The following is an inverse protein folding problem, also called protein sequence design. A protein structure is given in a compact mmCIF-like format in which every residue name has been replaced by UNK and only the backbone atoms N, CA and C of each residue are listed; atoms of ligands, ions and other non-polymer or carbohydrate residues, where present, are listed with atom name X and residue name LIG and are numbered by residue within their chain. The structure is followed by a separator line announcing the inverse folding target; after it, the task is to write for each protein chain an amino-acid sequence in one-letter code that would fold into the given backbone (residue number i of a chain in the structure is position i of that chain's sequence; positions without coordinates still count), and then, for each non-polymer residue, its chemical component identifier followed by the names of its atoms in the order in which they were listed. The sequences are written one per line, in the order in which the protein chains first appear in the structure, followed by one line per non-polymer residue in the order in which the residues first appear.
data_IF_610131448479
#
_entry.id   IF_610131448479
#
_cell.length_a   1.000
_cell.length_b   1.000
_cell.length_c   1.000
_cell.angle_alpha   90.00
_cell.angle_beta   90.00
_cell.angle_gamma   90.00
#
_symmetry.space_group_name_H-M   'P 1'
#
loop_
_entity.id
_entity.type
_entity.pdbx_description
1 polymer ?
#
# COMPACT_ATOMS: atom_id res chain seq x y z
N UNK A 1 -21.60 5.06 -4.82
CA UNK A 1 -21.03 3.37 -6.03
C UNK A 1 -21.43 2.85 -5.06
N UNK A 2 -20.08 2.28 -4.21
CA UNK A 2 -19.85 1.06 -3.90
C UNK A 2 -20.61 0.77 -2.99
N UNK A 3 -20.88 1.56 -1.90
CA UNK A 3 -21.97 1.98 -0.89
C UNK A 3 -23.23 1.47 -1.12
N UNK A 4 -24.10 1.99 -2.35
CA UNK A 4 -25.19 2.13 -3.03
C UNK A 4 -25.00 0.71 -3.45
N UNK A 5 -24.65 0.04 -4.40
CA UNK A 5 -24.51 -1.09 -4.86
C UNK A 5 -24.04 -2.53 -3.13
N UNK A 6 -23.71 -2.26 -2.74
CA UNK A 6 -23.98 -3.23 -1.42
C UNK A 6 -25.39 -3.02 -0.71
N UNK A 7 -25.89 -1.94 -0.70
CA UNK A 7 -27.45 -2.04 -0.42
C UNK A 7 -28.14 -2.34 -0.83
N UNK A 8 -27.99 -2.55 -2.08
CA UNK A 8 -29.18 -3.03 -3.29
C UNK A 8 -28.53 -4.49 -3.15
N UNK A 9 -27.31 -5.43 -3.27
CA UNK A 9 -27.11 -6.57 -3.08
C UNK A 9 -27.50 -7.20 -1.59
N UNK A 10 -27.34 -6.13 -0.94
CA UNK A 10 -27.82 -6.91 0.58
C UNK A 10 -29.10 -6.72 1.29
N UNK A 11 -30.21 -5.94 0.29
CA UNK A 11 -31.75 -6.39 0.22
C UNK A 11 -32.29 -7.32 -0.07
N UNK A 12 -31.40 -7.68 -1.08
CA UNK A 12 -32.31 -8.96 -1.86
C UNK A 12 -31.34 -10.61 -1.06
N UNK A 13 -30.59 -10.03 0.02
CA UNK A 13 -29.87 -11.27 0.75
C UNK A 13 -30.68 -11.46 2.21
N UNK A 14 -30.58 -12.46 2.88
CA UNK A 14 -30.75 -13.03 3.96
C UNK A 14 -29.74 -12.40 5.70
N UNK A 15 -29.52 -10.93 4.69
CA UNK A 15 -28.08 -10.44 5.94
C UNK A 15 -28.75 -9.87 6.86
N UNK A 16 -28.82 -9.87 8.36
CA UNK A 16 -29.22 -9.79 8.96
C UNK A 16 -28.78 -8.82 9.73
N UNK A 17 -27.77 -7.84 9.64
CA UNK A 17 -26.84 -6.52 10.30
C UNK A 17 -25.68 -6.54 9.27
N UNK A 18 -25.57 -5.04 9.04
CA UNK A 18 -23.99 -4.98 8.50
C UNK A 18 -22.99 -3.91 9.79
N UNK A 19 -22.21 -4.34 9.92
CA UNK A 19 -21.54 -3.98 10.39
C UNK A 19 -20.72 -2.98 9.42
N UNK A 20 -20.14 -1.67 9.92
CA UNK A 20 -19.73 -0.72 9.13
C UNK A 20 -18.61 -0.07 10.25
N UNK A 21 -17.01 0.03 9.62
CA UNK A 21 -15.96 0.77 10.50
C UNK A 21 -15.81 2.01 9.68
N UNK A 22 -16.04 3.13 9.87
CA UNK A 22 -16.03 4.46 9.26
C UNK A 22 -15.03 5.44 10.27
N UNK A 23 -14.68 6.82 9.62
CA UNK A 23 -13.69 7.39 10.43
C UNK A 23 -14.53 8.71 10.81
N UNK A 24 -14.01 8.86 12.30
CA UNK A 24 -14.96 10.10 13.35
C UNK A 24 -14.60 11.21 12.80
N UNK A 25 -15.75 12.06 12.96
CA UNK A 25 -15.65 13.63 12.94
C UNK A 25 -16.41 14.19 11.72
N UNK A 26 -16.56 13.12 10.69
CA UNK A 26 -17.21 13.51 9.57
C UNK A 26 -18.95 14.80 9.18
N UNK A 27 -19.22 14.63 11.00
CA UNK A 27 -20.33 15.22 11.23
C UNK A 27 -20.34 17.16 11.34
N UNK A 28 -19.32 17.73 11.51
CA UNK A 28 -19.15 18.71 11.25
C UNK A 28 -18.79 19.86 9.95
N UNK A 29 -19.29 20.95 9.97
CA UNK A 29 -19.82 21.66 9.17
C UNK A 29 -17.76 21.83 8.06
N UNK A 30 -16.96 22.01 9.25
CA UNK A 30 -15.75 22.33 8.62
C UNK A 30 -14.71 21.33 8.38
N UNK A 31 -15.72 19.81 8.55
CA UNK A 31 -14.89 18.88 8.05
C UNK A 31 -14.49 18.64 6.79
N UNK A 32 -13.29 17.72 6.76
CA UNK A 32 -12.58 17.52 5.24
C UNK A 32 -13.13 16.31 4.31
N UNK A 33 -13.12 16.48 3.02
CA UNK A 33 -14.03 15.80 2.25
C UNK A 33 -13.57 14.10 2.59
N UNK A 34 -12.87 13.78 2.89
CA UNK A 34 -12.44 12.47 3.57
C UNK A 34 -13.32 12.05 4.87
N UNK A 35 -13.76 12.80 5.53
CA UNK A 35 -14.51 12.81 6.57
C UNK A 35 -16.31 12.79 6.51
N UNK A 36 -16.16 13.36 5.35
CA UNK A 36 -17.46 13.80 5.34
C UNK A 36 -18.07 12.61 4.33
N UNK A 37 -17.31 11.74 3.40
CA UNK A 37 -17.28 10.57 2.51
C UNK A 37 -17.43 9.57 3.43
N UNK A 38 -16.79 9.31 4.01
CA UNK A 38 -16.98 7.99 5.47
C UNK A 38 -18.05 8.15 5.99
N UNK A 39 -18.92 9.52 6.27
CA UNK A 39 -20.22 9.68 7.22
C UNK A 39 -20.95 9.16 6.05
N UNK A 40 -20.86 9.74 5.07
CA UNK A 40 -22.16 9.61 3.88
C UNK A 40 -22.05 7.94 3.34
N UNK A 41 -21.25 7.26 3.75
CA UNK A 41 -21.11 5.62 3.67
C UNK A 41 -21.96 5.06 4.51
N UNK A 42 -21.89 5.34 5.87
CA UNK A 42 -22.87 4.88 6.74
C UNK A 42 -24.25 5.41 6.56
N UNK A 43 -24.28 6.88 6.27
CA UNK A 43 -25.40 7.08 5.67
C UNK A 43 -26.45 6.27 4.62
N UNK A 44 -25.51 5.87 3.35
CA UNK A 44 -25.95 5.43 2.94
C UNK A 44 -26.55 3.82 3.04
N UNK A 45 -25.72 3.25 3.59
CA UNK A 45 -25.69 1.79 4.25
C UNK A 45 -26.85 1.65 5.09
N UNK A 46 -27.09 2.72 6.03
CA UNK A 46 -28.01 2.46 6.89
C UNK A 46 -29.65 3.02 6.44
N UNK A 47 -29.77 3.23 4.78
CA UNK A 47 -30.99 3.49 4.00
C UNK A 47 -31.19 1.92 3.59
N UNK A 48 -30.79 1.32 3.71
CA UNK A 48 -31.36 -0.29 3.30
C UNK A 48 -32.37 -0.70 4.45
N UNK A 49 -32.74 -1.92 3.85
CA UNK A 49 -33.31 -2.63 4.88
C UNK A 49 -32.91 -3.32 5.84
N UNK A 50 -31.64 -3.45 5.84
CA UNK A 50 -30.84 -4.77 6.52
C UNK A 50 -30.03 -3.73 7.96
N UNK A 51 -30.30 -3.79 9.09
CA UNK A 51 -29.98 -3.10 10.37
C UNK A 51 -28.44 -2.44 9.91
N UNK A 52 -27.75 -1.50 9.94
CA UNK A 52 -26.43 -1.08 10.09
C UNK A 52 -26.03 -0.58 11.53
N UNK A 53 -24.43 -1.46 11.95
CA UNK A 53 -24.09 -0.77 13.39
C UNK A 53 -23.24 -0.02 12.52
N UNK A 54 -22.32 1.10 12.96
CA UNK A 54 -21.31 1.75 12.42
C UNK A 54 -20.36 2.16 13.69
N UNK A 55 -19.35 2.03 13.56
CA UNK A 55 -18.25 2.35 14.45
C UNK A 55 -17.45 3.51 13.97
N UNK A 56 -17.14 4.57 14.52
CA UNK A 56 -16.51 5.67 14.20
C UNK A 56 -15.45 5.91 14.58
N UNK A 57 -14.15 5.43 14.54
CA UNK A 57 -12.72 5.36 15.00
C UNK A 57 -11.84 6.51 14.00
N UNK A 58 -11.34 7.41 15.14
CA UNK A 58 -10.37 8.65 14.79
C UNK A 58 -8.85 7.97 14.04
N UNK A 59 -7.71 8.00 14.95
CA UNK A 59 -6.78 7.45 14.17
C UNK A 59 -6.81 5.49 15.07
N UNK A 60 -6.45 4.74 14.22
CA UNK A 60 -6.14 3.17 14.48
C UNK A 60 -4.82 2.84 14.52
N UNK A 61 -4.31 2.76 15.83
CA UNK A 61 -2.88 2.51 16.12
C UNK A 61 -2.51 0.73 16.16
N UNK A 62 -1.69 0.54 14.80
CA UNK A 62 -1.96 -0.92 14.46
C UNK A 62 -0.42 -0.84 13.54
N UNK A 63 0.46 -1.98 13.30
CA UNK A 63 1.55 -2.26 12.70
C UNK A 63 0.44 -2.68 11.36
N UNK A 64 0.81 -2.22 10.11
CA UNK A 64 0.21 -1.81 8.93
C UNK A 64 -0.69 -0.86 8.58
N UNK A 65 -1.24 -0.22 9.35
CA UNK A 65 -2.06 0.99 9.09
C UNK A 65 -1.37 2.15 8.64
N UNK A 66 -2.23 2.43 7.76
CA UNK A 66 -1.72 4.23 7.17
C UNK A 66 -0.97 4.87 7.68
N UNK A 67 -2.26 5.22 8.85
CA UNK A 67 -2.28 5.93 10.08
C UNK A 67 -0.93 5.64 10.69
N UNK A 68 -0.43 4.87 10.67
CA UNK A 68 0.56 4.72 11.94
C UNK A 68 2.30 4.25 11.27
N UNK A 69 2.22 3.81 9.94
CA UNK A 69 3.41 4.39 8.81
C UNK A 69 3.17 5.51 8.82
N UNK A 70 2.41 6.61 8.47
CA UNK A 70 2.56 8.09 8.14
C UNK A 70 3.48 8.70 9.56
N UNK A 71 2.93 8.42 10.70
CA UNK A 71 3.74 8.99 12.15
C UNK A 71 4.85 8.30 12.24
N UNK A 72 5.41 6.77 11.89
CA UNK A 72 6.85 6.25 12.08
C UNK A 72 7.66 6.68 11.32
N UNK A 73 7.23 7.39 9.68
CA UNK A 73 8.24 7.83 8.93
C UNK A 73 8.52 9.47 9.21
N UNK A 74 7.17 9.75 9.37
CA UNK A 74 7.38 11.26 9.62
C UNK A 74 8.71 11.69 10.82
N UNK A 75 8.36 10.62 12.05
CA UNK A 75 9.15 10.72 13.25
C UNK A 75 10.68 10.23 12.57
N UNK A 76 10.86 9.06 12.09
CA UNK A 76 12.45 8.28 11.86
C UNK A 76 12.81 9.16 11.05
N UNK A 77 12.00 10.02 9.79
CA UNK A 77 13.37 10.82 8.80
C UNK A 77 13.26 12.49 8.84
N UNK A 78 12.24 12.77 9.47
CA UNK A 78 12.54 13.92 9.64
C UNK A 78 12.92 14.74 11.11
N UNK A 79 14.36 14.77 11.15
CA UNK A 79 14.41 15.44 12.67
C UNK A 79 13.92 16.82 12.62
N UNK A 80 13.80 17.55 11.82
CA UNK A 80 13.28 18.43 11.89
C UNK A 80 11.87 19.01 11.39
N UNK A 81 10.62 18.97 11.63
CA UNK A 81 9.74 19.57 10.79
C UNK A 81 8.64 20.66 10.98
N UNK A 82 8.42 21.00 9.84
CA UNK A 82 7.73 22.63 10.20
C UNK A 82 6.86 22.36 9.85
N UNK A 83 5.47 22.16 10.58
CA UNK A 83 4.01 21.91 10.70
C UNK A 83 2.93 23.21 11.20
N UNK A 84 2.45 23.35 10.12
CA UNK A 84 0.99 24.43 10.94
C UNK A 84 1.13 24.35 12.82
N UNK A 85 0.88 25.21 13.14
CA UNK A 85 -0.19 24.72 14.76
C UNK A 85 -1.25 24.22 14.98
N UNK A 86 -1.91 24.69 13.59
CA UNK A 86 -3.48 24.07 13.67
C UNK A 86 -3.39 22.57 13.39
N UNK A 87 -2.72 21.94 12.80
CA UNK A 87 -2.27 20.88 13.35
C UNK A 87 -1.77 19.95 13.82
N UNK A 88 -0.88 19.87 14.30
CA UNK A 88 -0.12 19.85 15.44
C UNK A 88 -0.70 19.98 16.46
N UNK A 89 -1.62 21.01 17.05
CA UNK A 89 -1.79 21.22 18.47
C UNK A 89 -3.53 20.86 18.03
N UNK A 90 -3.90 20.19 17.30
CA UNK A 90 -5.50 19.26 16.57
C UNK A 90 -5.51 17.95 17.75
N UNK A 91 -6.53 17.67 18.81
CA UNK A 91 -6.49 16.81 19.48
C UNK A 91 -7.37 15.83 18.72
N UNK A 92 -6.88 14.66 19.15
CA UNK A 92 -6.90 13.46 18.42
C UNK A 92 -7.06 12.36 20.01
N UNK A 93 -8.28 11.28 19.31
CA UNK A 93 -8.47 10.29 20.57
C UNK A 93 -7.52 8.80 19.90
N UNK A 94 -6.64 8.37 19.77
CA UNK A 94 -6.68 7.12 19.23
C UNK A 94 -6.79 5.90 19.11
N UNK A 95 -6.65 4.77 18.99
CA UNK A 95 -7.43 3.56 19.38
C UNK A 95 -6.45 2.37 19.13
N UNK A 96 -6.14 0.98 19.91
CA UNK A 96 -5.62 0.28 19.61
C UNK A 96 -6.53 -0.76 18.46
N UNK A 97 -6.31 -1.27 17.44
CA UNK A 97 -6.03 -2.05 16.43
C UNK A 97 -6.99 -3.27 17.22
N UNK A 98 -6.36 -3.41 18.14
CA UNK A 98 -6.75 -5.01 19.25
C UNK A 98 -8.11 -4.39 19.77
N UNK A 99 -8.20 -3.21 20.67
CA UNK A 99 -9.46 -2.74 20.65
C UNK A 99 -11.06 -2.56 19.38
N UNK A 100 -10.23 -2.10 18.34
CA UNK A 100 -11.17 -2.19 17.57
C UNK A 100 -12.14 -3.42 17.40
N UNK A 101 -11.05 -4.52 16.93
CA UNK A 101 -11.56 -5.68 16.65
C UNK A 101 -12.76 -6.66 17.77
N UNK A 102 -11.97 -6.28 19.10
CA UNK A 102 -12.88 -6.80 19.82
C UNK A 102 -14.38 -5.43 19.94
N UNK A 103 -14.25 -4.74 19.30
CA UNK A 103 -15.82 -3.76 19.50
C UNK A 103 -16.62 -4.10 18.01
N UNK A 104 -15.78 -4.71 16.86
CA UNK A 104 -16.22 -5.67 15.79
C UNK A 104 -17.00 -6.73 16.23
N UNK A 105 -16.13 -7.61 17.26
CA UNK A 105 -16.36 -9.19 17.41
C UNK A 105 -17.96 -8.79 18.19
N UNK A 106 -17.40 -8.27 19.19
CA UNK A 106 -18.50 -7.66 20.53
C UNK A 106 -20.00 -7.33 19.71
N UNK A 107 -19.87 -6.59 18.50
CA UNK A 107 -20.88 -6.05 17.58
C UNK A 107 -21.56 -7.07 17.43
N UNK A 108 -21.11 -8.58 16.95
CA UNK A 108 -21.67 -9.40 16.35
C UNK A 108 -22.74 -10.11 17.08
N UNK A 109 -21.98 -10.20 18.73
CA UNK A 109 -22.04 -11.25 19.81
C UNK A 109 -23.75 -10.48 20.38
N UNK A 110 -23.85 -8.96 20.64
CA UNK A 110 -24.63 -8.06 21.04
C UNK A 110 -25.48 -7.81 19.73
N UNK A 111 -26.81 -7.58 20.70
CA UNK A 111 -27.90 -7.33 19.65
C UNK A 111 -28.45 -6.17 19.83
N UNK A 112 -28.43 -4.96 21.06
CA UNK A 112 -28.30 -4.13 21.22
C UNK A 112 -27.63 -3.31 20.86
N UNK A 113 -26.50 -3.65 19.87
CA UNK A 113 -25.83 -2.61 18.69
C UNK A 113 -26.36 -2.49 17.45
N UNK A 114 -27.19 -2.96 17.10
CA UNK A 114 -27.92 -3.33 16.11
C UNK A 114 -28.72 -1.62 15.69
N UNK A 115 -28.39 -1.06 14.49
CA UNK A 115 -29.39 -0.21 13.57
C UNK A 115 -28.74 1.42 14.55
N UNK A 116 -27.29 1.08 15.44
CA UNK A 116 -26.71 2.54 16.18
C UNK A 116 -25.21 2.86 15.55
N UNK A 117 -24.76 4.00 16.07
CA UNK A 117 -23.72 4.35 15.69
C UNK A 117 -22.86 4.49 16.85
N UNK A 118 -21.82 4.38 16.99
CA UNK A 118 -20.71 4.89 17.95
C UNK A 118 -19.22 4.94 17.65
N UNK A 119 -18.86 6.11 18.16
CA UNK A 119 -17.59 6.12 18.60
C UNK A 119 -17.03 5.51 19.26
N UNK A 120 -15.57 5.47 18.52
CA UNK A 120 -14.16 4.07 19.34
C UNK A 120 -13.24 4.98 19.72
N UNK A 121 -12.37 5.24 20.58
CA UNK A 121 -11.87 5.62 20.76
C UNK A 121 -10.88 4.97 22.16
N UNK A 122 -9.34 5.02 22.20
CA UNK A 122 -8.89 4.95 23.20
C UNK A 122 -8.66 5.65 24.95
N UNK A 123 -7.69 5.73 25.60
CA UNK A 123 -8.27 6.06 27.00
C UNK A 123 -7.66 7.50 27.26
N UNK A 124 -6.82 7.63 25.76
CA UNK A 124 -5.70 8.67 25.61
C UNK A 124 -6.14 10.10 25.09
N UNK A 125 -6.79 10.92 25.06
CA UNK A 125 -6.84 12.35 24.33
C UNK A 125 -6.05 13.13 24.43
N UNK A 126 -5.01 13.73 23.17
CA UNK A 126 -3.71 13.89 22.95
C UNK A 126 -3.68 14.52 21.78
N UNK A 127 -2.75 14.89 21.53
CA UNK A 127 -2.41 16.21 20.65
C UNK A 127 -1.54 15.45 19.12
N UNK A 128 -1.72 16.06 18.01
CA UNK A 128 -0.57 15.48 17.12
C UNK A 128 0.84 15.56 17.34
N UNK A 129 0.80 16.53 18.06
CA UNK A 129 2.94 16.70 18.87
C UNK A 129 2.94 14.96 20.16
N UNK A 130 1.63 15.50 20.76
CA UNK A 130 2.35 14.35 21.73
C UNK A 130 2.71 13.19 21.22
N UNK A 131 1.41 12.85 20.52
CA UNK A 131 1.09 11.36 19.28
C UNK A 131 2.78 10.93 18.84
N UNK A 132 3.52 12.22 18.02
CA UNK A 132 4.93 12.07 17.36
C UNK A 132 5.51 11.65 18.55
N UNK A 133 5.81 12.37 19.93
CA UNK A 133 6.49 12.29 21.11
C UNK A 133 6.56 11.00 21.79
N UNK A 134 5.28 10.77 21.81
CA UNK A 134 5.15 9.38 22.48
C UNK A 134 5.78 7.72 21.63
N UNK A 135 5.59 8.26 20.39
CA UNK A 135 5.66 7.50 19.08
C UNK A 135 7.71 7.35 19.06
N UNK A 136 8.21 8.39 18.97
CA UNK A 136 9.34 8.63 19.19
C UNK A 136 10.00 8.27 21.01
N UNK A 137 9.57 7.76 21.99
CA UNK A 137 10.00 7.58 23.41
C UNK A 137 9.75 5.75 23.21
N UNK A 138 8.92 5.10 22.47
CA UNK A 138 8.64 3.96 22.59
C UNK A 138 9.24 3.47 21.46
N UNK A 139 10.12 4.51 20.32
CA UNK A 139 10.90 3.47 19.43
C UNK A 139 11.81 3.72 20.26
N UNK A 140 12.58 4.74 21.03
CA UNK A 140 14.05 4.89 21.46
C UNK A 140 14.85 6.00 20.36
N UNK A 141 14.03 6.64 20.00
CA UNK A 141 14.90 7.74 18.62
C UNK A 141 14.99 9.02 19.60
N UNK A 142 15.55 9.91 18.51
CA UNK A 142 15.24 11.42 19.26
C UNK A 142 13.99 12.13 18.83
N UNK A 143 13.35 12.96 19.73
CA UNK A 143 12.24 13.66 19.65
C UNK A 143 12.60 14.43 18.17
N UNK A 144 11.16 14.74 17.25
CA UNK A 144 11.38 16.13 16.08
C UNK A 144 11.43 17.25 16.44
N UNK A 145 12.31 17.85 16.23
CA UNK A 145 11.94 19.31 16.51
C UNK A 145 10.59 20.12 15.69
N UNK A 146 10.16 20.09 16.33
CA UNK A 146 8.78 20.93 15.57
C UNK A 146 8.58 22.20 15.65
N UNK A 147 8.83 23.12 15.03
CA UNK A 147 8.81 24.28 14.42
C UNK A 147 7.30 24.43 13.73
N UNK A 148 6.54 25.33 13.97
CA UNK A 148 5.07 25.87 13.89
C UNK A 148 5.51 27.33 13.83
N UNK A 149 6.00 27.82 12.14
CA UNK A 149 5.58 29.67 12.42
C UNK A 149 4.19 29.94 11.94
N UNK A 150 3.92 30.58 13.19
CA UNK A 150 2.21 31.57 13.00
C UNK A 150 2.01 31.91 11.93
N UNK A 151 3.05 32.94 11.15
CA UNK A 151 2.48 33.66 9.80
C UNK A 151 2.09 32.83 8.53
N UNK A 152 2.45 31.71 8.77
CA UNK A 152 2.29 30.29 8.23
C UNK A 152 0.74 29.50 8.18
N UNK A 153 -0.01 29.41 9.25
CA UNK A 153 -0.34 28.48 10.18
C UNK A 153 -1.87 28.08 8.56
N UNK A 154 -2.35 29.56 8.02
CA UNK A 154 -3.63 29.03 7.52
C UNK A 154 -3.05 29.75 5.70
N UNK A 155 -2.03 29.83 5.24
CA UNK A 155 -1.61 29.87 3.65
C UNK A 155 -1.49 28.46 2.95
N UNK A 156 -2.45 28.78 1.71
CA UNK A 156 -2.48 27.38 0.74
C UNK A 156 -0.92 27.18 0.67
N UNK A 157 -0.08 28.08 1.06
CA UNK A 157 1.20 28.05 0.52
C UNK A 157 1.81 27.19 1.37
N UNK A 158 1.43 27.51 2.69
CA UNK A 158 1.67 26.20 3.71
C UNK A 158 1.57 24.66 3.14
N UNK A 159 0.13 24.74 3.17
CA UNK A 159 -0.50 23.44 3.09
C UNK A 159 -0.04 22.66 1.71
N UNK A 160 0.36 23.55 0.40
CA UNK A 160 1.17 22.48 -0.63
C UNK A 160 2.84 22.43 0.07
N UNK A 161 3.09 23.58 0.61
CA UNK A 161 4.55 22.67 1.20
C UNK A 161 4.55 21.88 2.09
N UNK A 162 3.76 21.34 3.10
CA UNK A 162 3.77 20.46 4.22
C UNK A 162 3.14 18.80 2.89
N UNK A 163 2.68 19.28 1.97
CA UNK A 163 2.15 18.01 0.73
C UNK A 163 2.91 17.70 -0.02
N UNK A 164 4.15 18.67 -0.26
CA UNK A 164 5.44 19.02 -1.36
C UNK A 164 6.59 18.17 -0.34
N UNK A 165 6.45 18.35 1.11
CA UNK A 165 7.52 17.17 1.97
C UNK A 165 6.79 16.04 2.01
N UNK A 166 5.79 15.79 2.50
CA UNK A 166 4.83 14.40 2.65
C UNK A 166 5.40 13.80 1.32
N UNK A 167 4.72 14.50 0.51
CA UNK A 167 4.87 13.10 -0.84
C UNK A 167 6.64 12.76 -1.23
N UNK A 168 7.70 13.28 -0.67
CA UNK A 168 9.30 13.01 -0.37
C UNK A 168 9.47 12.17 0.32
N UNK A 169 9.17 12.57 1.77
CA UNK A 169 9.32 11.60 2.98
C UNK A 169 8.67 10.36 2.95
N UNK A 170 7.23 10.29 2.67
CA UNK A 170 6.27 9.35 3.18
C UNK A 170 6.53 8.46 1.66
N UNK A 171 6.47 7.25 1.90
CA UNK A 171 6.23 6.30 0.95
C UNK A 171 4.63 5.64 0.73
N UNK A 172 4.05 6.72 0.83
CA UNK A 172 2.55 6.61 0.87
C UNK A 172 1.89 7.50 -0.05
N UNK A 173 0.99 6.58 -1.31
CA UNK A 173 0.80 7.32 -2.38
C UNK A 173 -0.26 9.22 -2.08
N UNK A 174 -0.08 10.11 -2.79
CA UNK A 174 -0.88 11.64 -2.32
C UNK A 174 -2.07 11.43 -2.16
N UNK A 175 -2.94 10.09 -2.83
CA UNK A 175 -4.41 9.64 -2.89
C UNK A 175 -4.88 9.63 -1.59
N UNK A 176 -3.84 9.00 -0.58
CA UNK A 176 -4.18 8.87 0.79
C UNK A 176 -3.49 9.47 1.79
N UNK A 177 -2.14 10.14 1.08
CA UNK A 177 -1.70 10.86 2.49
C UNK A 177 -2.71 12.53 2.29
N UNK A 178 -2.59 12.85 1.01
CA UNK A 178 -3.28 14.39 1.49
C UNK A 178 -4.68 14.11 2.12
N UNK A 179 -5.44 13.62 2.31
CA UNK A 179 -7.03 13.17 2.97
C UNK A 179 -6.84 13.04 4.27
N UNK A 180 -5.48 12.26 4.62
CA UNK A 180 -5.70 12.37 6.21
C UNK A 180 -4.88 13.14 6.83
N UNK A 181 -4.00 14.28 6.14
CA UNK A 181 -3.48 15.79 6.34
C UNK A 181 -4.01 16.51 6.78
N UNK A 182 -5.32 16.25 5.86
CA UNK A 182 -6.41 17.53 5.68
C UNK A 182 -7.29 17.42 6.91
N UNK A 183 -7.75 15.65 7.26
CA UNK A 183 -8.34 15.32 8.24
C UNK A 183 -7.91 15.71 10.28
N UNK A 184 -6.31 15.76 9.67
CA UNK A 184 -5.81 16.15 11.07
C UNK A 184 -5.85 17.55 11.41
N UNK A 185 -5.99 18.38 10.81
CA UNK A 185 -7.04 19.85 11.28
C UNK A 185 -7.97 19.63 11.97
N UNK A 186 -8.74 18.41 12.01
CA UNK A 186 -10.52 18.38 12.49
C UNK A 186 -9.65 17.76 13.82
N UNK A 187 -10.62 18.35 14.99
CA UNK A 187 -10.80 17.26 16.38
C UNK A 187 -11.50 16.08 15.98
N UNK A 188 -10.53 14.61 16.10
CA UNK A 188 -11.18 13.70 16.60
C UNK A 188 -11.65 13.08 17.75
N UNK A 189 -12.28 13.49 18.82
CA UNK A 189 -12.13 12.87 19.93
C UNK A 189 -13.83 12.06 20.06
N UNK A 190 -14.09 11.25 20.97
CA UNK A 190 -15.14 10.08 21.15
C UNK A 190 -15.83 11.29 21.88
N UNK A 191 -17.29 11.13 21.07
CA UNK A 191 -18.42 11.64 21.52
C UNK A 191 -19.91 10.84 22.31
N UNK A 192 -20.30 9.95 21.34
CA UNK A 192 -20.89 8.81 21.68
C UNK A 192 -19.86 7.70 21.99
N UNK A 193 -19.99 7.33 23.77
CA UNK A 193 -19.40 6.22 23.73
C UNK A 193 -19.60 5.32 24.54
N UNK A 194 -21.11 4.77 24.64
CA UNK A 194 -22.11 4.06 25.10
C UNK A 194 -22.11 2.55 24.58
N UNK A 195 -21.27 2.46 23.56
CA UNK A 195 -20.68 1.12 23.30
C UNK A 195 -19.68 0.49 24.03
N UNK A 196 -19.01 1.26 25.36
CA UNK A 196 -18.23 1.11 26.36
C UNK A 196 -19.04 0.11 27.36
N UNK A 197 -20.45 0.28 27.06
CA UNK A 197 -21.09 -0.65 28.60
C UNK A 197 -21.60 -1.86 27.96
N UNK A 198 -22.00 -1.62 26.70
CA UNK A 198 -22.49 -3.00 25.47
C UNK A 198 -21.29 -3.67 25.18
N UNK A 199 -19.95 -3.21 25.51
CA UNK A 199 -18.69 -4.44 25.40
C UNK A 199 -17.71 -3.94 26.15
N UNK A 200 -17.73 -4.41 27.46
CA UNK A 200 -16.38 -4.10 27.99
C UNK A 200 -15.26 -4.40 27.76
N UNK A 201 -13.80 -3.89 27.69
CA UNK A 201 -12.58 -4.26 27.60
C UNK A 201 -11.98 -2.82 28.12
N UNK A 202 -10.68 -3.88 28.44
CA UNK A 202 -9.24 -2.96 28.38
C UNK A 202 -8.79 -2.04 27.40
N UNK A 203 -9.68 -0.84 27.75
CA UNK A 203 -8.54 0.31 26.53
C UNK A 203 -7.20 0.23 26.97
N UNK A 204 -6.51 0.24 25.59
CA UNK A 204 -4.74 -0.17 25.77
C UNK A 204 -4.24 1.38 25.50
N UNK A 205 -3.67 2.14 26.51
CA UNK A 205 -3.13 3.39 26.42
C UNK A 205 -2.33 3.09 24.85
N UNK A 206 -2.40 4.73 24.36
CA UNK A 206 -1.42 4.81 23.08
C UNK A 206 -0.29 4.45 23.24
N UNK A 207 0.81 4.82 24.14
CA UNK A 207 2.33 4.09 24.01
C UNK A 207 2.34 2.96 24.02
N UNK A 208 1.25 1.83 25.15
CA UNK A 208 1.40 0.69 25.14
C UNK A 208 0.68 0.18 23.23
N UNK A 209 -0.33 0.84 22.93
CA UNK A 209 -0.33 0.05 21.52
C UNK A 209 0.69 0.15 20.35
N UNK A 210 1.18 1.97 20.36
CA UNK A 210 2.61 1.98 19.73
C UNK A 210 3.50 1.28 19.92
N UNK A 211 4.17 0.81 21.18
CA UNK A 211 5.17 -0.09 21.67
C UNK A 211 4.55 -1.25 21.14
N UNK A 212 3.63 -1.70 21.18
CA UNK A 212 3.35 -3.47 20.11
C UNK A 212 3.21 -3.50 18.93
N UNK A 213 2.81 -1.97 18.03
CA UNK A 213 2.74 -2.00 16.47
C UNK A 213 4.43 -2.09 16.39
N UNK A 214 5.15 -1.27 17.15
CA UNK A 214 6.95 -1.64 16.75
C UNK A 214 7.15 -2.54 17.21
N UNK A 215 7.05 -3.49 17.72
CA UNK A 215 7.38 -5.14 18.23
C UNK A 215 7.33 -5.90 17.09
N UNK A 216 5.80 -5.74 16.39
CA UNK A 216 5.45 -6.80 16.05
C UNK A 216 6.09 -6.20 13.90
N UNK A 217 6.05 -4.94 13.75
CA UNK A 217 6.67 -4.82 13.01
C UNK A 217 8.37 -5.46 13.01
N UNK A 218 8.87 -5.01 13.94
CA UNK A 218 10.18 -5.44 14.14
C UNK A 218 10.45 -7.55 13.70
N UNK A 219 9.26 -7.55 14.24
CA UNK A 219 9.39 -9.14 13.97
C UNK A 219 8.81 -9.53 12.54
N UNK A 220 8.67 -8.51 11.75
CA UNK A 220 7.99 -9.35 10.68
C UNK A 220 6.85 -9.79 10.21
N UNK A 221 5.98 -9.82 11.73
CA UNK A 221 5.14 -10.56 11.29
C UNK A 221 3.47 -9.63 11.18
N UNK A 222 3.42 -9.03 9.70
CA UNK A 222 2.19 -8.40 9.54
C UNK A 222 1.75 -8.84 8.46
N UNK A 223 0.42 -9.61 8.77
CA UNK A 223 -0.43 -10.52 7.49
C UNK A 223 -0.77 -9.51 6.90
N UNK A 224 -1.38 -8.15 6.76
CA UNK A 224 -1.77 -7.14 6.08
C UNK A 224 -1.32 -5.69 5.74
N UNK A 225 -0.55 -5.46 4.96
CA UNK A 225 -0.34 -4.02 5.20
C UNK A 225 -1.63 -2.98 3.68
N UNK A 226 -1.34 -1.44 4.29
CA UNK A 226 -2.07 -0.64 3.68
C UNK A 226 -1.86 -0.69 2.14
N UNK A 227 -0.69 -1.22 1.62
CA UNK A 227 -0.09 -1.09 0.54
C UNK A 227 -1.05 -2.20 -0.62
N UNK A 228 -1.77 -3.50 0.54
CA UNK A 228 -2.24 -4.45 -0.22
C UNK A 228 -3.52 -3.74 -0.54
N UNK A 229 -4.51 -2.75 -0.14
CA UNK A 229 -5.73 -1.95 -0.46
C UNK A 229 -5.75 -1.54 -1.86
N UNK A 230 -6.37 -2.12 -2.61
CA UNK A 230 -6.79 -1.71 -3.76
C UNK A 230 -7.25 -2.68 -4.92
N UNK A 231 -7.99 -1.91 -5.79
CA UNK A 231 -8.68 -2.84 -6.94
C UNK A 231 -7.23 -3.22 -7.79
N UNK A 232 -6.91 -4.69 -7.87
CA UNK A 232 -6.41 -5.21 -9.16
C UNK A 232 -6.75 -5.76 -9.92
N UNK A 233 -7.09 -4.89 -11.11
CA UNK A 233 -7.38 -4.96 -12.01
C UNK A 233 -6.47 -5.29 -13.13
N UNK A 234 -6.07 -6.84 -13.36
CA UNK A 234 -5.48 -7.47 -14.70
C UNK A 234 -5.66 -6.83 -15.67
N UNK A 235 -4.94 -6.00 -16.43
CA UNK A 235 -5.06 -5.40 -17.67
C UNK A 235 -6.46 -6.40 -18.97
N UNK A 236 -7.07 -5.99 -19.28
CA UNK A 236 -8.33 -6.49 -20.01
C UNK A 236 -7.26 -7.61 -21.10
N UNK A 237 -6.57 -6.85 -21.81
CA UNK A 237 -4.94 -7.52 -22.91
C UNK A 237 -4.49 -8.51 -22.32
N UNK A 238 -4.10 -8.96 -20.75
CA UNK A 238 -3.61 -9.75 -20.29
C UNK A 238 -4.52 -11.17 -20.05
N UNK A 239 -5.79 -11.04 -20.06
CA UNK A 239 -6.55 -11.81 -20.00
C UNK A 239 -6.89 -13.01 -21.76
N UNK A 240 -7.35 -14.09 -21.88
CA UNK A 240 -7.31 -15.24 -22.83
C UNK A 240 -8.22 -14.61 -23.01
N UNK A 241 -8.88 -14.41 -24.61
CA UNK A 241 -10.16 -14.32 -25.17
C UNK A 241 -9.99 -13.52 -26.60
N UNK A 242 -9.46 -12.54 -26.60
CA UNK A 242 -9.15 -11.65 -28.10
C UNK A 242 -8.23 -12.65 -29.39
N UNK A 243 -9.11 -11.80 -30.28
CA UNK A 243 -8.17 -12.87 -31.35
C UNK A 243 -6.83 -11.78 -31.67
N UNK A 244 -5.88 -12.53 -32.62
CA UNK A 244 -4.68 -12.06 -32.55
C UNK A 244 -4.44 -10.67 -33.46
N UNK A 245 -5.20 -10.19 -34.10
CA UNK A 245 -5.36 -8.84 -34.45
C UNK A 245 -6.73 -7.82 -33.45
N UNK A 246 -6.93 -8.17 -32.81
CA UNK A 246 -7.98 -7.38 -31.73
C UNK A 246 -7.08 -6.74 -30.80
N UNK A 247 -6.46 -6.89 -29.95
CA UNK A 247 -5.94 -6.80 -28.91
C UNK A 247 -4.71 -5.40 -28.84
N UNK A 248 -4.90 -4.80 -29.80
CA UNK A 248 -4.17 -3.67 -30.19
C UNK A 248 -2.49 -3.83 -30.58
N UNK A 249 -2.00 -2.96 -30.66
CA UNK A 249 0.03 -2.95 -30.51
C UNK A 249 0.61 -3.70 -29.48
N UNK A 250 0.66 -4.79 -29.30
CA UNK A 250 1.59 -5.19 -27.47
C UNK A 250 3.42 -5.11 -28.52
N UNK A 251 4.22 -4.00 -27.61
CA UNK A 251 5.32 -4.35 -27.93
C UNK A 251 5.94 -5.47 -26.97
N UNK A 252 6.84 -6.70 -27.47
CA UNK A 252 7.40 -7.76 -26.68
C UNK A 252 9.05 -8.00 -26.41
N UNK A 253 9.47 -7.59 -25.24
CA UNK A 253 11.29 -8.17 -25.64
C UNK A 253 11.12 -9.54 -24.55
N UNK A 254 12.03 -10.19 -24.84
CA UNK A 254 12.74 -11.01 -23.36
C UNK A 254 14.29 -11.34 -23.66
N UNK A 255 15.10 -12.18 -22.67
CA UNK A 255 15.93 -12.59 -22.42
C UNK A 255 15.98 -14.43 -21.89
N UNK A 256 15.96 -15.31 -21.68
CA UNK A 256 16.33 -16.50 -20.98
C UNK A 256 18.13 -16.89 -21.30
N UNK A 257 17.91 -17.39 -20.05
CA UNK A 257 19.20 -18.27 -19.79
C UNK A 257 19.27 -18.94 -19.03
N UNK A 258 20.35 -20.26 -19.40
CA UNK A 258 19.95 -21.85 -18.95
C UNK A 258 21.32 -22.03 -17.85
N UNK A 259 20.57 -22.65 -16.42
CA UNK A 259 21.30 -22.71 -15.44
C UNK A 259 21.51 -24.44 -15.15
N UNK A 260 22.51 -24.46 -14.69
CA UNK A 260 22.42 -25.73 -13.96
C UNK A 260 22.00 -25.90 -12.48
N UNK A 261 21.06 -25.93 -12.24
CA UNK A 261 20.33 -25.12 -11.01
C UNK A 261 19.13 -26.15 -11.40
N UNK A 262 17.95 -26.21 -10.14
CA UNK A 262 16.65 -26.35 -10.19
C UNK A 262 15.89 -25.28 -9.69
N UNK A 263 14.36 -25.63 -10.20
CA UNK A 263 13.63 -24.59 -9.80
C UNK A 263 13.26 -23.75 -8.18
N UNK A 264 13.62 -24.83 -7.15
CA UNK A 264 14.05 -24.86 -5.88
C UNK A 264 15.12 -23.92 -5.46
N UNK A 265 16.15 -24.23 -6.14
CA UNK A 265 17.54 -23.36 -5.84
C UNK A 265 17.74 -21.71 -6.67
N UNK A 266 16.87 -21.60 -7.58
CA UNK A 266 16.23 -20.23 -8.39
C UNK A 266 15.58 -19.25 -7.82
N UNK A 267 14.49 -20.40 -7.17
CA UNK A 267 13.28 -19.19 -6.61
C UNK A 267 13.55 -18.49 -5.47
N UNK A 268 14.05 -18.82 -4.35
CA UNK A 268 14.62 -17.91 -3.14
C UNK A 268 15.23 -16.84 -3.70
N UNK A 269 16.06 -16.57 -4.90
CA UNK A 269 16.46 -15.37 -5.42
C UNK A 269 15.87 -14.52 -5.71
N UNK A 270 14.79 -15.08 -6.55
CA UNK A 270 13.91 -14.38 -7.30
C UNK A 270 12.35 -13.65 -6.44
N UNK A 271 11.81 -14.52 -5.44
CA UNK A 271 11.25 -13.93 -4.63
C UNK A 271 11.89 -12.94 -3.38
N UNK A 272 13.13 -12.77 -3.58
CA UNK A 272 13.91 -12.18 -2.39
C UNK A 272 14.56 -10.28 -3.24
N UNK A 273 13.84 -10.47 -4.66
CA UNK A 273 14.15 -9.42 -6.00
C UNK A 273 13.51 -8.13 -5.29
N UNK A 274 13.72 -7.14 -5.29
CA UNK A 274 13.58 -5.52 -5.07
C UNK A 274 13.89 -5.31 -3.20
N UNK A 275 13.29 -4.55 -3.18
CA UNK A 275 13.74 -3.61 -1.82
C UNK A 275 14.81 -3.20 -1.02
N UNK A 276 14.95 -3.89 -0.10
CA UNK A 276 16.40 -3.66 0.50
C UNK A 276 17.15 -4.53 -0.29
N UNK A 277 16.92 -5.59 -1.35
CA UNK A 277 17.56 -6.63 -1.93
C UNK A 277 18.17 -5.58 -2.96
N UNK A 278 17.55 -4.91 -3.74
CA UNK A 278 17.93 -4.33 -5.06
C UNK A 278 17.29 -5.37 -6.55
N UNK A 279 17.60 -5.18 -7.31
CA UNK A 279 17.31 -5.42 -8.41
C UNK A 279 18.62 -6.34 -9.29
N UNK A 280 19.25 -6.70 -8.33
CA UNK A 280 20.62 -7.44 -8.44
C UNK A 280 21.66 -6.73 -9.66
N UNK A 281 21.17 -5.64 -10.65
CA UNK A 281 21.85 -4.85 -11.52
C UNK A 281 21.41 -4.17 -11.74
N UNK A 282 21.93 -2.86 -12.05
CA UNK A 282 21.72 -1.68 -12.61
C UNK A 282 21.19 -0.75 -11.47
N UNK A 283 21.28 -1.16 -10.60
CA UNK A 283 20.11 -0.30 -9.36
C UNK A 283 20.28 1.24 -9.18
N UNK A 284 21.16 1.58 -10.05
CA UNK A 284 21.26 2.99 -9.55
C UNK A 284 20.24 3.45 -10.97
N UNK A 285 20.25 2.69 -11.89
CA UNK A 285 19.34 3.16 -13.24
C UNK A 285 17.43 3.08 -12.74
N UNK A 286 17.24 1.89 -11.83
CA UNK A 286 16.25 1.91 -11.03
C UNK A 286 15.97 2.54 -10.09
N UNK A 287 16.79 3.06 -9.44
CA UNK A 287 16.67 4.12 -8.08
C UNK A 287 16.57 5.64 -9.30
N UNK A 288 16.99 6.01 -10.07
CA UNK A 288 16.63 7.18 -11.02
C UNK A 288 15.30 6.71 -11.52
N UNK A 289 14.91 6.14 -11.97
CA UNK A 289 13.40 5.71 -12.72
C UNK A 289 12.74 6.11 -11.45
N UNK A 290 12.76 5.41 -10.29
CA UNK A 290 11.79 5.41 -9.47
C UNK A 290 11.45 6.71 -8.71
N UNK A 291 12.49 7.01 -8.71
CA UNK A 291 12.47 9.00 -8.43
C UNK A 291 11.78 9.93 -9.08
N UNK A 292 12.22 9.58 -10.96
CA UNK A 292 11.57 10.34 -11.89
C UNK A 292 9.96 10.00 -11.78
N UNK A 293 9.56 8.70 -11.17
CA UNK A 293 8.45 8.43 -11.24
C UNK A 293 7.43 8.93 -10.09
N UNK A 294 8.37 8.98 -9.07
CA UNK A 294 7.60 9.40 -7.81
C UNK A 294 7.96 11.36 -8.01
N UNK A 295 8.03 12.01 -9.11
CA UNK A 295 8.12 13.40 -9.18
C UNK A 295 7.14 13.30 -10.82
N UNK A 296 6.85 12.38 -11.18
CA UNK A 296 5.29 12.33 -12.00
C UNK A 296 4.10 12.06 -11.08
N UNK A 297 4.63 11.35 -9.90
CA UNK A 297 3.34 11.00 -9.14
C UNK A 297 3.06 10.09 -9.44
N UNK A 298 3.88 8.95 -9.55
CA UNK A 298 3.99 7.36 -9.50
C UNK A 298 3.64 6.93 -8.19
N UNK A 299 4.40 5.70 -8.35
CA UNK A 299 4.33 4.67 -6.79
C UNK A 299 6.13 4.57 -6.49
N UNK A 300 6.75 5.17 -7.19
CA UNK A 300 7.73 4.87 -6.86
C UNK A 300 8.58 3.63 -6.40
N UNK A 301 10.03 3.89 -6.40
CA UNK A 301 10.65 2.42 -5.45
C UNK A 301 10.59 2.34 -4.07
N UNK A 302 9.80 2.95 -3.28
CA UNK A 302 9.84 2.93 -1.88
C UNK A 302 8.51 2.68 -1.01
N UNK A 303 7.60 1.72 -2.04
CA UNK A 303 6.59 1.66 -1.45
C UNK A 303 6.66 0.63 -0.04
N UNK A 304 7.74 -0.56 -0.42
CA UNK A 304 8.27 -1.16 0.17
C UNK A 304 7.34 -2.57 -0.28
N UNK A 305 7.60 -3.68 0.99
CA UNK A 305 7.19 -4.68 0.18
C UNK A 305 6.82 -5.40 1.89
N UNK A 306 5.91 -6.28 1.82
CA UNK A 306 4.51 -6.89 2.97
C UNK A 306 5.31 -8.27 4.01
N UNK A 307 6.35 -8.30 3.42
CA UNK A 307 7.52 -9.83 3.81
C UNK A 307 8.51 -9.95 2.91
N UNK A 308 9.89 -9.84 3.38
CA UNK A 308 11.41 -9.86 3.12
C UNK A 308 11.53 -10.67 1.95
N UNK A 309 10.44 -12.18 2.29
CA UNK A 309 10.95 -13.57 1.82
C UNK A 309 9.97 -14.32 1.13
N UNK A 310 8.29 -13.67 1.40
CA UNK A 310 7.45 -14.24 0.81
C UNK A 310 6.66 -13.33 -0.03
N UNK A 311 6.19 -13.87 -1.32
CA UNK A 311 5.46 -13.37 -2.27
C UNK A 311 3.74 -13.51 -2.28
N UNK A 312 3.15 -12.98 -2.12
CA UNK A 312 1.03 -13.44 -2.91
C UNK A 312 1.10 -12.67 -3.73
N UNK A 313 -0.02 -13.06 -4.41
CA UNK A 313 -0.90 -11.94 -5.31
C UNK A 313 -1.60 -10.46 -4.27
N UNK A 314 -1.32 -9.67 -5.14
CA UNK A 314 -1.51 -8.37 -4.62
C UNK A 314 -0.37 -7.69 -3.68
N UNK A 315 0.97 -8.50 -3.45
CA UNK A 315 1.81 -7.53 -2.75
C UNK A 315 2.60 -6.70 -3.52
N UNK A 316 2.84 -5.53 -3.22
CA UNK A 316 4.27 -4.70 -4.16
C UNK A 316 5.53 -4.95 -4.17
N UNK A 317 5.81 -4.91 -5.39
CA UNK A 317 7.44 -5.05 -4.97
C UNK A 317 8.12 -3.38 -5.95
N UNK A 318 8.22 -2.64 -4.38
CA UNK A 318 8.26 -1.30 -5.49
C UNK A 318 7.44 -0.71 -6.25
N UNK A 319 7.85 -0.40 -7.05
CA UNK A 319 6.46 -0.08 -8.43
C UNK A 319 6.03 -1.46 -9.09
N UNK A 320 6.12 -2.44 -8.91
CA UNK A 320 5.53 -3.71 -9.57
C UNK A 320 4.28 -4.04 -8.23
N UNK A 321 3.40 -4.49 -8.60
CA UNK A 321 2.50 -5.37 -8.62
C UNK A 321 2.09 -6.45 -9.03
N UNK A 322 2.49 -7.76 -7.83
CA UNK A 322 2.41 -9.08 -8.24
C UNK A 322 0.94 -9.50 -8.66
N UNK A 323 1.15 -9.98 -10.06
CA UNK A 323 -0.35 -10.39 -10.67
C UNK A 323 -0.94 -11.61 -10.02
N UNK A 324 0.22 -12.48 -10.27
CA UNK A 324 0.37 -14.19 -10.09
C UNK A 324 1.47 -14.66 -9.68
N UNK A 325 1.55 -15.73 -8.73
CA UNK A 325 2.35 -15.84 -8.39
C UNK A 325 2.41 -17.68 -8.43
N UNK A 326 3.21 -18.73 -9.08
CA UNK A 326 2.99 -19.87 -8.82
C UNK A 326 4.67 -20.44 -8.56
N UNK A 327 4.42 -20.54 -7.50
CA UNK A 327 5.93 -20.92 -6.36
C UNK A 327 6.50 -22.26 -7.06
N UNK A 328 6.95 -23.04 -7.76
CA UNK A 328 8.83 -21.92 -7.78
C UNK A 328 9.15 -21.63 -9.71
N UNK A 329 7.77 -21.36 -9.66
CA UNK A 329 7.88 -21.89 -11.69
C UNK A 329 7.83 -20.41 -12.62
N UNK A 330 6.56 -19.44 -11.92
CA UNK A 330 5.93 -18.44 -12.29
C UNK A 330 5.71 -16.96 -11.52
N UNK A 331 6.60 -15.85 -11.89
CA UNK A 331 5.96 -14.75 -10.88
C UNK A 331 5.66 -13.44 -11.88
N UNK A 332 4.25 -13.01 -12.41
CA UNK A 332 3.82 -12.03 -13.24
C UNK A 332 3.58 -10.89 -12.42
N UNK A 333 4.21 -9.78 -12.85
CA UNK A 333 4.88 -8.10 -12.00
C UNK A 333 4.04 -7.42 -13.59
N UNK A 334 3.03 -6.77 -12.80
CA UNK A 334 2.25 -5.07 -13.32
C UNK A 334 3.03 -4.12 -13.03
N UNK A 335 3.56 -3.41 -14.03
CA UNK A 335 3.91 -2.19 -13.54
C UNK A 335 3.24 -1.24 -12.95
N UNK A 336 3.45 -0.64 -11.82
CA UNK A 336 2.45 0.50 -11.41
C UNK A 336 2.68 2.03 -11.47
N UNK A 337 4.11 2.00 -12.20
CA UNK A 337 5.00 3.57 -11.89
C UNK A 337 3.96 4.33 -13.75
N UNK A 338 4.10 5.56 -13.63
CA UNK A 338 3.79 6.40 -14.50
C UNK A 338 4.51 6.17 -15.84
N UNK A 339 3.77 5.71 -16.56
CA UNK A 339 4.42 5.31 -18.34
C UNK A 339 3.34 5.56 -19.04
N UNK A 340 3.58 6.21 -20.46
CA UNK A 340 3.19 6.07 -21.85
C UNK A 340 2.16 4.73 -22.23
N UNK A 341 1.35 4.02 -21.51
CA UNK A 341 1.37 2.73 -21.53
C UNK A 341 0.96 1.62 -20.17
N UNK A 342 0.70 0.95 -20.55
CA UNK A 342 0.95 -0.55 -19.56
C UNK A 342 1.58 -1.71 -19.37
N UNK A 343 2.66 -2.03 -18.74
CA UNK A 343 3.88 -2.91 -18.66
C UNK A 343 3.90 -4.83 -17.92
N UNK A 344 3.72 -5.38 -18.68
CA UNK A 344 4.20 -6.49 -17.43
C UNK A 344 5.61 -6.81 -17.56
N UNK A 345 5.90 -7.67 -16.25
CA UNK A 345 7.33 -8.35 -16.36
C UNK A 345 6.92 -10.03 -15.77
N UNK A 346 6.88 -10.65 -16.94
CA UNK A 346 6.99 -12.23 -16.51
C UNK A 346 8.14 -12.77 -16.37
N UNK A 347 8.49 -13.33 -15.59
CA UNK A 347 9.47 -14.51 -15.09
C UNK A 347 9.20 -16.12 -14.55
N UNK A 348 9.61 -16.41 -15.64
CA UNK A 348 9.12 -18.18 -15.82
C UNK A 348 10.99 -19.06 -15.63
N UNK A 349 10.20 -20.10 -14.81
CA UNK A 349 11.33 -20.81 -14.57
C UNK A 349 11.18 -22.52 -14.72
N UNK A 350 11.90 -22.81 -16.29
CA UNK A 350 11.49 -24.29 -16.52
C UNK A 350 12.55 -25.00 -16.38
N UNK A 351 12.04 -25.79 -15.70
CA UNK A 351 12.50 -27.57 -15.69
C UNK A 351 13.11 -28.06 -16.82
N UNK A 352 14.45 -28.38 -17.08
CA UNK A 352 14.48 -29.56 -17.95
C UNK A 352 15.54 -30.70 -17.37
N UNK A 353 14.77 -31.86 -16.52
CA UNK A 353 15.52 -32.88 -16.17
C UNK A 353 16.36 -31.81 -14.54
N UNK A 354 18.00 -32.08 -14.71
CA UNK A 354 18.83 -31.23 -14.01
C UNK A 354 19.23 -29.93 -13.94
N UNK A 355 18.64 -29.30 -15.41
CA UNK A 355 18.77 -28.04 -15.68
C UNK A 355 17.73 -27.10 -15.78
N UNK A 356 17.95 -25.72 -15.98
CA UNK A 356 16.60 -24.96 -15.78
C UNK A 356 16.57 -23.83 -16.65
N UNK A 357 15.63 -23.66 -17.65
CA UNK A 357 15.24 -22.40 -17.73
C UNK A 357 15.52 -20.97 -17.39
N UNK A 358 15.61 -20.13 -16.92
CA UNK A 358 14.95 -19.06 -16.79
C UNK A 358 15.11 -17.72 -17.26
N UNK A 359 13.77 -17.09 -17.48
CA UNK A 359 12.79 -16.67 -18.61
C UNK A 359 12.35 -15.07 -18.18
N UNK A 360 12.76 -13.94 -18.45
CA UNK A 360 12.70 -13.07 -18.23
C UNK A 360 11.68 -12.35 -19.69
N UNK A 361 10.44 -11.89 -19.79
CA UNK A 361 9.50 -11.75 -20.82
C UNK A 361 9.03 -10.03 -20.49
N UNK A 362 9.29 -8.99 -21.31
CA UNK A 362 8.34 -8.12 -21.18
C UNK A 362 7.07 -7.89 -21.99
N UNK A 363 6.43 -6.98 -21.71
CA UNK A 363 4.74 -7.06 -22.66
C UNK A 363 4.64 -5.62 -22.19
N UNK A 364 4.25 -4.66 -23.39
CA UNK A 364 4.02 -3.56 -23.29
C UNK A 364 3.11 -3.16 -24.06
N UNK A 365 2.06 -2.21 -23.84
CA UNK A 365 0.85 -1.47 -24.34
C UNK A 365 0.98 -0.48 -23.88
N UNK A 366 1.57 0.19 -25.44
CA UNK A 366 1.67 1.85 -25.60
C UNK A 366 0.22 2.62 -25.62
N UNK A 367 0.17 3.52 -25.14
CA UNK A 367 -0.74 4.48 -25.04
C UNK A 367 -0.72 5.45 -26.29
N UNK A 368 -1.38 5.54 -27.58
CA UNK A 368 -0.88 6.42 -28.70
C UNK A 368 0.28 5.93 -29.15
N UNK A 369 1.24 7.54 -29.98
CA UNK A 369 2.49 7.34 -30.66
C UNK A 369 3.54 7.67 -29.56
N UNK A 370 3.48 8.36 -28.46
CA UNK A 370 4.47 8.31 -27.73
C UNK A 370 4.68 7.35 -26.83
N UNK A 371 3.36 6.12 -26.29
CA UNK A 371 3.77 5.17 -25.94
C UNK A 371 4.99 4.44 -26.73
N UNK A 372 4.62 4.17 -28.22
CA UNK A 372 5.77 3.08 -28.77
C UNK A 372 6.89 4.36 -29.21
N UNK A 373 6.84 5.28 -29.27
CA UNK A 373 8.22 6.39 -28.86
C UNK A 373 8.96 5.77 -27.74
N UNK A 374 8.48 5.88 -26.63
CA UNK A 374 8.99 6.14 -25.27
C UNK A 374 9.38 4.43 -25.27
N UNK A 375 8.74 3.28 -25.82
CA UNK A 375 9.21 1.67 -25.78
C UNK A 375 10.75 1.78 -26.72
N UNK A 376 10.83 2.01 -27.97
CA UNK A 376 11.69 2.15 -28.30
C UNK A 376 13.20 3.11 -28.07
N UNK A 377 12.81 3.87 -27.33
CA UNK A 377 13.79 5.21 -26.86
C UNK A 377 14.11 4.01 -25.49
N UNK A 378 13.70 3.32 -24.85
CA UNK A 378 14.47 2.74 -23.38
C UNK A 378 15.00 1.51 -23.56
N UNK A 379 14.27 1.17 -25.11
CA UNK A 379 14.50 -0.89 -25.53
C UNK A 379 15.99 -1.04 -24.81
N UNK A 380 17.07 -0.23 -25.73
CA UNK A 380 18.65 -0.39 -25.69
C UNK A 380 18.70 -0.55 -23.74
N UNK A 381 18.45 0.34 -22.99
CA UNK A 381 18.75 -0.07 -21.53
C UNK A 381 17.92 -1.18 -20.73
N UNK A 382 16.69 -1.64 -20.70
CA UNK A 382 16.25 -2.39 -20.86
C UNK A 382 16.83 -4.14 -21.05
N UNK A 383 16.87 -3.61 -22.39
CA UNK A 383 17.66 -5.22 -22.86
C UNK A 383 19.19 -5.47 -22.27
N UNK A 384 19.65 -4.01 -21.96
CA UNK A 384 20.97 -4.44 -21.06
C UNK A 384 20.63 -4.82 -19.73
N UNK A 385 19.95 -4.16 -18.75
CA UNK A 385 19.46 -4.35 -17.77
C UNK A 385 19.17 -6.20 -17.41
N UNK A 386 18.44 -6.47 -18.37
CA UNK A 386 17.67 -7.50 -18.17
C UNK A 386 18.69 -8.83 -18.41
N UNK A 387 19.64 -8.82 -19.38
CA UNK A 387 20.57 -9.36 -19.47
C UNK A 387 21.44 -9.31 -17.99
N UNK A 388 22.11 -8.40 -17.67
CA UNK A 388 22.44 -8.23 -16.18
C UNK A 388 22.04 -8.72 -15.23
N UNK A 389 20.48 -8.94 -14.99
CA UNK A 389 19.87 -9.57 -13.95
C UNK A 389 20.13 -10.72 -14.01
N UNK A 390 19.40 -11.43 -15.14
CA UNK A 390 19.99 -13.34 -15.55
C UNK A 390 21.37 -13.24 -15.14
N UNK A 391 22.25 -12.49 -15.42
CA UNK A 391 23.65 -13.17 -15.36
C UNK A 391 23.90 -12.69 -13.60
N UNK A 392 23.32 -11.84 -13.26
CA UNK A 392 23.67 -11.52 -11.42
C UNK A 392 22.69 -11.90 -10.45
N UNK A 393 21.75 -13.26 -11.01
CA UNK A 393 20.96 -14.06 -10.48
C UNK A 393 21.26 -15.58 -10.85
N UNK A 394 22.50 -15.89 -11.57
CA UNK A 394 23.21 -17.18 -11.98
C UNK A 394 24.43 -17.03 -10.71
N UNK A 395 25.30 -16.01 -10.58
CA UNK A 395 26.30 -15.76 -9.73
C UNK A 395 25.57 -16.06 -8.29
N UNK A 396 24.22 -15.33 -7.57
CA UNK A 396 24.06 -15.17 -6.63
C UNK A 396 23.42 -16.70 -6.25
N UNK A 397 23.48 -17.28 -7.71
CA UNK A 397 23.13 -19.00 -6.68
C UNK A 397 24.51 -19.64 -7.30
N UNK A 398 25.23 -19.24 -7.06
CA UNK A 398 26.71 -19.54 -7.62
C UNK A 398 26.60 -21.30 -8.38
N UNK A 399 25.72 -20.77 -9.52
CA UNK A 399 25.86 -21.87 -10.72
C UNK A 399 26.17 -21.66 -11.68
N UNK A 400 26.24 -23.23 -12.63
CA UNK A 400 27.12 -22.78 -13.77
C UNK A 400 25.63 -22.65 -14.98
N UNK A 401 26.28 -21.36 -15.43
CA UNK A 401 25.50 -20.79 -16.70
C UNK A 401 25.78 -21.99 -18.12
N UNK A 402 24.80 -22.65 -18.21
CA UNK A 402 25.39 -23.30 -19.70
C UNK A 402 25.03 -22.98 -21.19
N UNK A 403 24.04 -21.47 -21.09
CA UNK A 403 24.10 -21.08 -22.52
C UNK A 403 23.27 -19.45 -21.95
N UNK A 404 23.58 -18.61 -22.79
CA UNK A 404 23.21 -17.09 -22.26
C UNK A 404 23.61 -16.30 -22.00
N UNK A 405 22.67 -14.94 -21.79
CA UNK A 405 21.77 -14.63 -21.55
C UNK A 405 21.16 -14.67 -23.32
N UNK A 406 20.29 -15.07 -23.77
CA UNK A 406 19.81 -14.59 -25.74
C UNK A 406 18.65 -14.38 -25.03
N UNK A 407 18.43 -13.65 -26.54
CA UNK A 407 17.20 -12.95 -27.08
C UNK A 407 16.31 -13.97 -27.40
N UNK A 408 14.79 -13.74 -26.69
CA UNK A 408 13.73 -14.45 -27.21
C UNK A 408 12.00 -13.85 -26.75
N UNK A 409 11.79 -14.12 -28.05
CA UNK A 409 10.63 -13.42 -27.91
C UNK A 409 9.10 -14.31 -27.13
N UNK A 410 8.72 -13.35 -26.07
CA UNK A 410 7.87 -14.22 -25.02
C UNK A 410 6.59 -14.77 -25.97
N UNK A 411 6.01 -15.62 -25.52
CA UNK A 411 4.75 -16.30 -25.88
C UNK A 411 3.61 -15.73 -25.22
N UNK A 412 2.31 -15.50 -25.31
CA UNK A 412 1.47 -15.56 -24.75
C UNK A 412 1.47 -15.86 -23.52
N UNK A 413 0.71 -14.95 -22.49
CA UNK A 413 0.82 -14.93 -21.10
C UNK A 413 0.28 -16.42 -20.87
N UNK A 414 -1.11 -16.59 -21.30
CA UNK A 414 -1.81 -17.95 -20.88
C UNK A 414 -2.33 -18.90 -22.34
#
# INVERSE_FOLDING_TARGET
LAAVNFVQAASGSALERIIYLGGLGGDRPDSSPHLKSRLEVAQILACGTVPVTSLFAAMILGSGSTSFEIMRYLVERLPVMIVPSSVINSRIQPISIKNVINYLAGCLENKETMGRSFDIGGPDVITYRELLEIYAIEKGVRRPLIISPRIIANSSIATRFVFFIARHVLPVPPSISHPLLEGAKNEAIVRENSVRELIPQRLIPCGEAIGWAIKRDSQQIVKTRWTDAGVIKPPEWAQRGDAPYAGGTLLQGGFRIWLKALPEEIWPVIRKMGGNNGYYYGDILWQIRGWMDSMAGGAGLRRGRRDPEYIRVGDALDFWRVLDVDAPERLILLAEMKLPGEAILDISIIRHGNRSELRFGTRFRPKGLYGIFYWYLLKPAHDLLFRGMLRAIAKKIDCQVLKGPEKFKPGPIW
#
